data_IF_856945074624
#
_entry.id   IF_856945074624
#
_cell.length_a   1.000
_cell.length_b   1.000
_cell.length_c   1.000
_cell.angle_alpha   90.00
_cell.angle_beta   90.00
_cell.angle_gamma   90.00
#
_symmetry.space_group_name_H-M   'P 1'
#
loop_
_entity.id
_entity.type
_entity.pdbx_description
1 polymer ?
#
# COMPACT_ATOMS: atom_id res chain seq x y z
N UNK A 1 52.61 10.13 13.93
CA UNK A 1 51.48 9.85 15.19
C UNK A 1 50.32 10.92 14.70
N UNK A 2 49.38 10.82 15.30
CA UNK A 2 48.58 11.79 15.41
C UNK A 2 47.57 12.33 13.91
N UNK A 3 46.29 12.21 13.07
CA UNK A 3 45.14 12.25 13.69
C UNK A 3 44.23 12.71 12.80
N UNK A 4 42.97 11.40 13.02
CA UNK A 4 41.73 10.90 12.72
C UNK A 4 41.58 11.98 11.37
N UNK A 5 40.57 11.63 10.44
CA UNK A 5 38.93 11.37 10.55
C UNK A 5 38.09 12.52 10.28
N UNK A 6 37.17 13.45 9.54
CA UNK A 6 36.21 13.01 9.03
C UNK A 6 35.63 13.15 7.80
N UNK A 7 34.88 12.77 7.05
CA UNK A 7 33.89 12.88 6.15
C UNK A 7 32.48 13.46 7.06
N UNK A 8 32.37 14.91 7.01
CA UNK A 8 30.83 14.87 7.53
C UNK A 8 30.00 15.60 6.49
N UNK A 9 29.94 14.70 5.74
CA UNK A 9 28.16 15.59 4.80
C UNK A 9 26.92 14.92 5.38
N UNK A 10 26.47 15.69 6.33
CA UNK A 10 25.45 15.72 6.67
C UNK A 10 24.42 16.32 5.35
N UNK A 11 24.46 15.47 4.29
CA UNK A 11 23.18 16.02 3.85
C UNK A 11 22.29 14.89 4.00
N UNK A 12 21.49 15.60 5.03
CA UNK A 12 19.93 15.00 5.88
C UNK A 12 19.16 15.46 4.28
N UNK A 13 18.87 14.59 3.44
CA UNK A 13 18.06 14.89 2.14
C UNK A 13 16.57 14.50 2.59
N UNK A 14 16.58 16.05 2.74
CA UNK A 14 14.98 16.71 3.18
C UNK A 14 14.04 16.81 2.18
N UNK A 15 14.51 15.83 0.81
CA UNK A 15 14.07 15.62 -1.01
C UNK A 15 13.46 14.43 -0.11
N UNK A 16 13.55 13.23 0.55
CA UNK A 16 12.57 12.49 0.97
C UNK A 16 11.13 12.86 1.57
N UNK A 17 10.95 13.74 1.87
CA UNK A 17 9.69 13.92 3.07
C UNK A 17 8.61 14.45 1.98
N UNK A 18 9.00 14.64 0.86
CA UNK A 18 7.51 15.32 -0.64
C UNK A 18 6.77 14.23 -1.09
N UNK A 19 7.54 12.77 -0.66
CA UNK A 19 6.31 11.85 -1.80
C UNK A 19 5.65 10.62 -0.34
N UNK A 20 5.76 11.27 1.01
CA UNK A 20 4.47 10.39 2.07
C UNK A 20 2.95 11.07 1.61
N UNK A 21 2.31 10.04 1.51
CA UNK A 21 0.87 10.80 2.34
C UNK A 21 0.68 11.40 3.28
N UNK A 22 -0.06 12.09 3.44
CA UNK A 22 -0.86 12.69 4.99
C UNK A 22 -1.44 11.74 5.17
N UNK A 23 -1.35 10.68 6.74
CA UNK A 23 -2.06 9.83 6.79
C UNK A 23 -2.68 10.76 8.40
N UNK A 24 -3.51 11.85 7.95
CA UNK A 24 -4.07 12.11 9.59
C UNK A 24 -5.21 12.10 9.99
N UNK A 25 -5.87 11.66 8.54
CA UNK A 25 -8.00 11.34 8.70
C UNK A 25 -7.22 9.46 8.59
N UNK A 26 -8.62 8.49 9.35
CA UNK A 26 -8.53 7.47 9.91
C UNK A 26 -8.99 6.91 8.31
N UNK A 27 -8.88 5.90 8.41
CA UNK A 27 -9.07 4.33 7.31
C UNK A 27 -9.26 3.73 7.51
N UNK A 28 -11.10 2.90 7.14
CA UNK A 28 -11.47 1.94 7.91
C UNK A 28 -11.45 0.90 6.92
N UNK A 29 -10.83 -0.33 7.40
CA UNK A 29 -10.90 -1.52 6.66
C UNK A 29 -12.63 -1.46 6.21
N UNK A 30 -13.32 -1.92 7.18
CA UNK A 30 -14.79 -2.47 6.14
C UNK A 30 -15.30 -0.92 5.68
N UNK A 31 -14.93 0.29 6.02
CA UNK A 31 -15.61 1.20 5.08
C UNK A 31 -14.80 1.81 4.22
N UNK A 32 -13.52 1.58 3.42
CA UNK A 32 -12.98 2.14 2.68
C UNK A 32 -11.95 0.94 1.97
N UNK A 33 -11.40 0.06 2.60
CA UNK A 33 -10.50 -0.82 2.27
C UNK A 33 -11.28 -1.41 1.67
N UNK A 34 -12.05 -2.38 2.08
CA UNK A 34 -12.62 -3.40 1.75
C UNK A 34 -13.74 -3.26 0.18
N UNK A 35 -13.92 -2.40 0.15
CA UNK A 35 -15.04 -1.90 -1.20
C UNK A 35 -14.07 -1.33 -2.17
N UNK A 36 -12.43 -1.40 -1.82
CA UNK A 36 -11.96 -0.79 -2.62
C UNK A 36 -11.26 -1.92 -3.21
N UNK A 37 -10.53 -2.41 -2.35
CA UNK A 37 -10.07 -3.95 -2.61
C UNK A 37 -11.19 -5.05 -3.84
N UNK A 38 -12.20 -4.95 -3.37
CA UNK A 38 -13.18 -5.75 -3.77
C UNK A 38 -13.75 -5.10 -5.53
N UNK A 39 -13.71 -4.08 -5.55
CA UNK A 39 -13.97 -3.36 -6.95
C UNK A 39 -12.62 -3.16 -7.87
N UNK A 40 -11.53 -3.46 -7.32
CA UNK A 40 -10.49 -3.27 -8.24
C UNK A 40 -9.57 -4.78 -8.45
N UNK A 41 -9.71 -5.71 -6.95
CA UNK A 41 -8.68 -6.53 -7.04
C UNK A 41 -9.21 -7.99 -7.36
N UNK A 42 -10.41 -7.99 -6.06
CA UNK A 42 -11.46 -8.97 -6.28
C UNK A 42 -12.47 -9.16 -7.40
N UNK A 43 -11.35 -9.40 -8.26
CA UNK A 43 -12.56 -9.74 -9.37
C UNK A 43 -12.41 -10.64 -10.20
N UNK A 44 -13.00 -11.43 -11.50
CA UNK A 44 -12.74 -12.81 -11.97
C UNK A 44 -11.77 -12.85 -12.59
N UNK A 45 -11.10 -13.94 -12.38
CA UNK A 45 -9.57 -14.10 -12.43
C UNK A 45 -8.74 -13.65 -12.15
N UNK A 46 -8.70 -12.42 -11.05
CA UNK A 46 -7.56 -12.27 -10.09
C UNK A 46 -7.19 -12.82 -8.83
N UNK A 47 -7.97 -11.51 -8.10
CA UNK A 47 -7.83 -11.76 -6.27
C UNK A 47 -9.34 -12.28 -5.78
N UNK A 48 -9.70 -13.56 -6.19
CA UNK A 48 -11.06 -14.13 -5.66
C UNK A 48 -10.42 -15.84 -5.63
N UNK A 49 -11.76 -16.49 -5.03
CA UNK A 49 -11.72 -17.91 -4.42
C UNK A 49 -11.21 -18.63 -6.35
N UNK A 50 -10.12 -19.87 -6.02
CA UNK A 50 -10.10 -20.55 -7.34
C UNK A 50 -9.37 -20.39 -8.12
N UNK A 51 -8.36 -18.92 -8.00
CA UNK A 51 -7.32 -18.67 -9.20
C UNK A 51 -5.97 -19.09 -8.67
N UNK A 52 -5.68 -19.32 -7.38
CA UNK A 52 -4.18 -19.59 -6.80
C UNK A 52 -3.69 -18.24 -5.92
N UNK A 53 -4.77 -17.36 -6.05
CA UNK A 53 -3.81 -15.56 -5.44
C UNK A 53 -4.62 -15.58 -4.43
N UNK A 54 -4.46 -14.93 -3.32
CA UNK A 54 -5.15 -14.22 -2.19
C UNK A 54 -6.41 -13.81 -2.24
N UNK A 55 -7.78 -14.40 -1.81
CA UNK A 55 -8.86 -13.77 -2.18
C UNK A 55 -9.12 -12.76 -1.24
N UNK A 56 -9.50 -11.58 -2.06
CA UNK A 56 -9.66 -10.26 -0.86
C UNK A 56 -10.95 -10.13 -0.83
N UNK A 57 -12.23 -10.81 -1.05
CA UNK A 57 -13.32 -11.11 -0.70
C UNK A 57 -13.32 -11.53 1.16
N UNK A 58 -12.21 -12.36 0.86
CA UNK A 58 -11.94 -12.60 2.96
C UNK A 58 -11.41 -11.25 3.60
N UNK A 59 -11.79 -10.93 4.58
CA UNK A 59 -11.35 -10.32 5.22
C UNK A 59 -9.86 -10.69 6.26
N UNK A 60 -9.40 -11.72 6.12
CA UNK A 60 -8.47 -12.01 6.96
C UNK A 60 -7.15 -12.34 5.97
N UNK A 61 -7.42 -12.34 4.86
CA UNK A 61 -6.57 -12.37 3.74
C UNK A 61 -6.27 -11.06 3.63
N UNK A 62 -7.09 -10.07 3.60
CA UNK A 62 -6.61 -8.71 3.55
C UNK A 62 -6.05 -7.71 4.51
N UNK A 63 -6.30 -8.69 5.47
CA UNK A 63 -5.35 -8.34 7.30
C UNK A 63 -3.93 -9.28 6.59
N UNK A 64 -4.10 -10.02 6.72
CA UNK A 64 -2.55 -10.89 6.39
C UNK A 64 -1.79 -10.36 5.16
N UNK A 65 -2.36 -10.10 4.13
CA UNK A 65 -1.59 -9.71 2.92
C UNK A 65 -1.34 -8.02 2.91
N UNK A 66 -1.77 -6.67 3.68
CA UNK A 66 -1.94 -5.63 3.94
C UNK A 66 -0.15 -4.82 3.46
N UNK A 67 0.78 -5.71 3.85
CA UNK A 67 2.05 -4.75 3.89
C UNK A 67 1.94 -5.69 2.18
N UNK A 68 2.02 -6.57 2.10
CA UNK A 68 2.08 -6.71 0.10
C UNK A 68 1.05 -5.79 -0.42
N UNK A 69 0.05 -5.61 -0.30
CA UNK A 69 -0.85 -5.41 -0.95
C UNK A 69 -0.39 -3.64 -1.02
N UNK A 70 -0.09 -3.02 0.21
CA UNK A 70 0.47 -1.47 -0.03
C UNK A 70 1.87 -1.42 -1.08
N UNK A 71 2.72 -2.22 -0.99
CA UNK A 71 4.21 -2.23 -1.67
C UNK A 71 3.91 -2.51 -2.98
N UNK A 72 3.15 -3.53 -3.63
CA UNK A 72 2.58 -3.87 -5.07
C UNK A 72 1.63 -2.85 -5.52
N UNK A 73 1.35 -1.62 -4.93
CA UNK A 73 0.48 -1.18 -5.55
C UNK A 73 1.20 0.30 -5.68
N UNK A 74 1.82 0.98 -4.46
CA UNK A 74 2.75 1.43 -4.48
C UNK A 74 4.11 1.62 -5.41
N UNK A 75 4.39 0.18 -5.81
CA UNK A 75 5.57 0.15 -6.94
C UNK A 75 4.39 0.12 -8.08
N UNK A 76 3.33 0.12 -8.44
CA UNK A 76 2.44 -0.07 -9.45
C UNK A 76 2.67 -1.30 -10.03
N UNK A 77 2.97 -2.27 -9.76
CA UNK A 77 2.72 -3.79 -9.99
C UNK A 77 1.93 -4.59 -9.77
N UNK A 78 0.65 -3.74 -9.11
CA UNK A 78 -0.38 -4.32 -9.12
C UNK A 78 -1.40 -2.68 -9.07
N UNK A 79 -2.93 -3.03 -9.60
CA UNK A 79 -2.90 -4.31 -10.81
C UNK A 79 -2.50 -4.11 -12.15
N UNK A 80 -1.61 -5.35 -12.65
CA UNK A 80 -1.02 -5.68 -13.77
C UNK A 80 -1.67 -4.66 -14.91
N UNK A 81 -1.32 -4.35 -16.15
CA UNK A 81 -1.22 -3.76 -16.94
C UNK A 81 -2.63 -4.32 -18.03
N UNK A 82 -2.55 -5.72 -17.79
CA UNK A 82 -3.52 -6.34 -18.46
C UNK A 82 -5.12 -6.33 -18.28
N UNK A 83 -5.14 -5.86 -16.94
CA UNK A 83 -6.50 -6.38 -15.88
C UNK A 83 -7.01 -5.02 -16.44
N UNK A 84 -6.19 -3.77 -17.61
CA UNK A 84 -7.25 -2.54 -17.58
C UNK A 84 -7.51 -1.67 -16.35
N UNK A 85 -7.40 -2.00 -15.36
CA UNK A 85 -7.65 -0.80 -13.94
C UNK A 85 -6.34 -0.29 -13.51
N UNK A 86 -6.47 0.77 -13.28
CA UNK A 86 -5.81 1.63 -12.70
C UNK A 86 -5.91 2.36 -11.88
N UNK A 87 -5.57 2.30 -10.41
CA UNK A 87 -5.45 2.67 -9.11
C UNK A 87 -4.78 4.63 -9.26
N UNK A 88 -6.25 4.96 -8.73
CA UNK A 88 -5.59 6.55 -8.51
C UNK A 88 -4.56 7.07 -7.42
N UNK A 89 -4.13 8.01 -7.57
CA UNK A 89 -2.90 7.94 -6.65
C UNK A 89 -3.85 7.80 -5.39
N UNK A 90 -5.15 8.69 -5.20
CA UNK A 90 -5.61 9.18 -3.31
C UNK A 90 -6.27 7.09 -3.33
N UNK A 91 -6.29 6.62 -4.45
CA UNK A 91 -6.56 5.14 -3.78
C UNK A 91 -5.13 3.88 -3.19
N UNK A 92 -4.06 4.71 -3.84
CA UNK A 92 -2.71 4.37 -3.31
C UNK A 92 -2.48 4.90 -2.31
N UNK A 93 -2.87 6.09 -2.39
CA UNK A 93 -2.35 6.75 -0.91
C UNK A 93 -3.31 6.24 0.37
N UNK A 94 -4.83 5.78 0.31
CA UNK A 94 -5.98 5.20 1.06
C UNK A 94 -5.15 4.47 1.49
N UNK A 95 -4.74 3.35 0.75
CA UNK A 95 -4.06 1.57 1.23
C UNK A 95 -2.59 2.13 1.95
N UNK A 96 -2.36 2.98 1.68
CA UNK A 96 -0.72 3.19 2.11
C UNK A 96 -1.09 3.82 3.68
N UNK A 97 -2.05 4.48 3.78
CA UNK A 97 -2.73 5.36 5.10
C UNK A 97 -3.10 4.11 6.40
N UNK A 98 -4.06 3.39 5.39
CA UNK A 98 -4.45 2.65 6.34
C UNK A 98 -3.43 1.15 6.71
N UNK A 99 -2.82 0.54 6.27
CA UNK A 99 -1.60 -0.22 6.47
C UNK A 99 -0.78 0.85 7.38
N UNK A 100 -0.12 2.00 7.32
CA UNK A 100 0.00 2.68 8.51
C UNK A 100 -0.26 3.37 9.59
N UNK A 101 -1.43 3.18 9.70
CA UNK A 101 -2.57 3.49 10.90
C UNK A 101 -2.68 1.70 11.36
N UNK A 102 -2.10 1.02 10.99
CA UNK A 102 -2.15 0.03 11.84
C UNK A 102 -3.58 -1.50 11.07
N UNK A 103 -3.76 -1.02 10.49
CA UNK A 103 -5.00 -2.24 9.55
C UNK A 103 -6.36 -1.97 10.19
N UNK A 104 -6.90 -0.37 10.87
CA UNK A 104 -7.43 -0.56 11.85
C UNK A 104 -9.53 -0.67 11.35
N UNK A 105 -9.92 -0.96 11.76
CA UNK A 105 -11.30 -0.98 11.42
C UNK A 105 -12.44 -0.33 12.42
N UNK A 106 -12.79 0.68 12.38
CA UNK A 106 -12.61 2.19 13.31
C UNK A 106 -14.00 2.63 12.62
#
# INVERSE_FOLDING_TARGET
MALVWSFSCSGDSEEALFDRPDCSVPVSLSGDIMPLLQSNCAIDGCHTAGTGLPDFMVKENILEYADEIKKRTREGSMPPPYSGIVLTSEEINMITCWVDQGKKDN
#
